data_IF_424328043004
#
_entry.id   IF_424328043004
#
_cell.length_a   1.000
_cell.length_b   1.000
_cell.length_c   1.000
_cell.angle_alpha   90.00
_cell.angle_beta   90.00
_cell.angle_gamma   90.00
#
_symmetry.space_group_name_H-M   'P 1'
#
loop_
_entity.id
_entity.type
_entity.pdbx_description
1 polymer ?
#
# COMPACT_ATOMS: atom_id res chain seq x y z
N UNK A 1 -71.73 24.62 51.70
CA UNK A 1 -71.64 24.77 50.58
C UNK A 1 -70.46 25.25 50.15
N UNK A 2 -69.80 26.49 50.16
CA UNK A 2 -68.74 26.76 49.85
C UNK A 2 -67.15 26.21 49.78
N UNK A 3 -66.86 24.83 50.78
CA UNK A 3 -66.02 24.69 50.57
C UNK A 3 -65.36 23.49 49.09
N UNK A 4 -66.95 22.93 48.87
CA UNK A 4 -66.71 22.20 47.75
C UNK A 4 -66.66 22.54 46.42
N UNK A 5 -67.40 24.35 46.16
CA UNK A 5 -66.47 25.16 45.11
C UNK A 5 -65.10 25.70 45.49
N UNK A 6 -64.54 25.43 46.20
CA UNK A 6 -63.21 25.64 46.19
C UNK A 6 -62.22 24.82 45.76
N UNK A 7 -63.07 23.33 46.24
CA UNK A 7 -62.23 22.34 45.59
C UNK A 7 -62.37 22.36 43.77
N UNK A 8 -63.21 22.27 43.47
CA UNK A 8 -63.38 22.18 41.95
C UNK A 8 -62.90 23.19 41.55
N UNK A 9 -62.58 24.64 41.88
CA UNK A 9 -62.03 25.56 41.39
C UNK A 9 -60.65 25.38 41.49
N UNK A 10 -59.77 24.77 42.64
CA UNK A 10 -58.63 24.39 42.57
C UNK A 10 -57.89 23.08 41.90
N UNK A 11 -59.49 22.16 41.78
CA UNK A 11 -59.14 21.11 40.97
C UNK A 11 -58.98 21.36 39.23
N UNK A 12 -59.70 22.49 38.69
CA UNK A 12 -60.13 23.02 37.81
C UNK A 12 -59.00 24.23 37.22
N UNK A 13 -58.48 24.63 38.17
CA UNK A 13 -56.90 25.61 38.26
C UNK A 13 -55.68 24.76 37.82
N UNK A 14 -55.72 23.67 37.96
CA UNK A 14 -54.17 22.84 38.31
C UNK A 14 -54.03 21.77 37.10
N UNK A 15 -54.94 21.72 36.29
CA UNK A 15 -54.45 20.68 35.12
C UNK A 15 -53.95 21.67 33.86
N UNK A 16 -53.21 22.55 34.05
CA UNK A 16 -52.60 23.39 32.88
C UNK A 16 -51.43 24.24 32.76
N UNK A 17 -50.68 23.58 33.74
CA UNK A 17 -49.46 23.83 34.04
C UNK A 17 -48.70 22.76 33.41
N UNK A 18 -49.09 21.85 32.47
CA UNK A 18 -47.77 20.87 31.92
C UNK A 18 -47.24 21.60 30.36
N UNK A 19 -45.94 22.18 31.11
CA UNK A 19 -44.89 23.16 30.22
C UNK A 19 -44.51 22.13 29.13
N UNK A 20 -45.92 22.40 28.34
CA UNK A 20 -45.39 21.76 26.84
C UNK A 20 -44.04 22.97 26.35
N UNK A 21 -42.73 22.42 26.46
CA UNK A 21 -41.92 22.99 25.91
C UNK A 21 -42.41 23.04 24.27
N UNK A 22 -42.31 24.39 23.97
CA UNK A 22 -43.00 24.93 22.41
C UNK A 22 -40.98 24.69 22.03
N UNK A 23 -41.28 23.19 21.35
CA UNK A 23 -40.35 22.89 20.50
C UNK A 23 -40.42 23.65 19.42
N UNK A 24 -40.19 24.80 19.49
CA UNK A 24 -39.54 25.93 18.30
C UNK A 24 -39.51 24.95 16.32
N UNK A 25 -40.29 25.11 15.96
CA UNK A 25 -40.50 24.30 15.04
C UNK A 25 -39.64 24.89 13.66
N UNK A 26 -38.23 24.43 13.72
CA UNK A 26 -37.14 25.34 12.51
C UNK A 26 -38.11 25.37 11.54
N UNK A 27 -38.03 26.49 10.57
CA UNK A 27 -38.22 26.96 9.31
C UNK A 27 -37.87 25.80 8.28
N UNK A 28 -39.28 24.80 8.16
CA UNK A 28 -39.21 24.08 6.94
C UNK A 28 -39.39 25.15 5.68
N UNK A 29 -38.03 25.56 5.28
CA UNK A 29 -37.97 26.29 4.09
C UNK A 29 -38.42 24.97 3.37
N UNK A 30 -39.78 25.32 2.93
CA UNK A 30 -39.96 24.78 1.09
C UNK A 30 -38.80 24.54 0.10
N UNK A 31 -37.91 23.85 0.12
CA UNK A 31 -36.75 24.21 -0.77
C UNK A 31 -38.02 23.71 -2.56
N UNK A 32 -38.54 24.43 -3.22
CA UNK A 32 -39.06 24.68 -4.31
C UNK A 32 -38.26 24.56 -5.64
N UNK A 33 -37.85 22.89 -5.76
CA UNK A 33 -36.68 22.24 -6.50
C UNK A 33 -37.84 22.62 -7.96
N UNK A 34 -37.32 23.30 -8.77
CA UNK A 34 -37.89 23.00 -10.43
C UNK A 34 -37.40 22.16 -10.88
N UNK A 35 -38.47 21.61 -11.68
CA UNK A 35 -38.22 20.54 -12.78
C UNK A 35 -36.73 20.58 -13.04
N UNK A 36 -36.63 21.80 -13.94
CA UNK A 36 -35.70 22.22 -15.02
C UNK A 36 -34.28 22.48 -14.15
N UNK A 37 -34.65 22.71 -12.96
CA UNK A 37 -32.97 22.82 -11.74
C UNK A 37 -32.81 21.53 -11.36
N UNK A 38 -33.39 20.49 -11.28
CA UNK A 38 -33.19 19.29 -10.74
C UNK A 38 -32.41 18.69 -12.06
N UNK A 39 -33.15 18.65 -13.31
CA UNK A 39 -31.81 18.18 -14.72
C UNK A 39 -31.23 18.76 -14.67
N UNK A 40 -31.10 20.18 -14.98
CA UNK A 40 -29.49 21.01 -14.72
C UNK A 40 -28.06 20.06 -14.21
N UNK A 41 -28.80 20.11 -12.50
CA UNK A 41 -28.03 19.14 -11.53
C UNK A 41 -27.29 18.02 -11.73
N UNK A 42 -28.68 16.96 -12.26
CA UNK A 42 -28.03 15.54 -12.96
C UNK A 42 -27.53 15.80 -13.95
N UNK A 43 -27.39 16.48 -15.06
CA UNK A 43 -26.43 16.89 -16.25
C UNK A 43 -25.12 17.26 -15.34
N UNK A 44 -25.25 18.60 -14.53
CA UNK A 44 -23.49 18.87 -14.23
C UNK A 44 -23.12 17.68 -13.29
N UNK A 45 -23.86 16.86 -12.40
CA UNK A 45 -23.12 15.47 -11.61
C UNK A 45 -22.48 14.53 -12.58
N UNK A 46 -23.14 14.61 -13.93
CA UNK A 46 -22.84 13.35 -15.24
C UNK A 46 -21.45 14.55 -15.73
N UNK A 47 -21.42 15.03 -16.12
CA UNK A 47 -19.74 15.67 -16.13
C UNK A 47 -18.92 15.70 -15.49
N UNK A 48 -19.39 16.02 -14.24
CA UNK A 48 -18.17 15.72 -13.03
C UNK A 48 -17.84 14.82 -12.81
N UNK A 49 -18.88 13.58 -12.81
CA UNK A 49 -18.43 11.98 -12.63
C UNK A 49 -17.44 11.40 -13.92
N UNK A 50 -17.74 12.19 -14.82
CA UNK A 50 -17.08 11.86 -16.30
C UNK A 50 -15.99 12.33 -16.12
N UNK A 51 -15.63 13.62 -15.58
CA UNK A 51 -14.05 14.41 -15.51
C UNK A 51 -13.33 13.66 -14.45
N UNK A 52 -14.18 13.01 -13.69
CA UNK A 52 -13.25 12.94 -12.29
C UNK A 52 -12.94 11.59 -12.49
N UNK A 53 -13.61 10.65 -13.29
CA UNK A 53 -13.15 9.45 -13.87
C UNK A 53 -12.02 9.27 -14.72
N UNK A 54 -11.48 10.67 -15.92
CA UNK A 54 -11.04 10.18 -16.58
C UNK A 54 -9.26 11.08 -15.79
N UNK A 55 -9.92 11.91 -14.83
CA UNK A 55 -8.47 12.88 -14.08
C UNK A 55 -7.93 11.16 -13.01
N UNK A 56 -9.00 10.29 -12.50
CA UNK A 56 -8.32 9.30 -11.98
C UNK A 56 -7.89 8.46 -12.69
N UNK A 57 -8.35 8.17 -13.78
CA UNK A 57 -7.45 7.19 -14.92
C UNK A 57 -6.24 7.46 -15.21
N UNK A 58 -6.11 8.95 -15.87
CA UNK A 58 -4.55 9.27 -16.04
C UNK A 58 -3.92 9.46 -14.83
N UNK A 59 -4.09 9.75 -13.83
CA UNK A 59 -3.31 9.66 -12.29
C UNK A 59 -2.71 7.95 -12.14
N UNK A 60 -3.77 6.91 -12.19
CA UNK A 60 -3.48 5.36 -12.37
C UNK A 60 -2.40 5.21 -13.32
N UNK A 61 -2.39 5.69 -14.89
CA UNK A 61 -1.66 5.54 -15.43
C UNK A 61 -0.27 6.17 -15.09
N UNK A 62 0.16 7.34 -14.27
CA UNK A 62 1.28 7.82 -13.58
C UNK A 62 1.77 6.88 -12.80
N UNK A 63 0.79 6.27 -11.88
CA UNK A 63 1.01 5.43 -11.40
C UNK A 63 2.21 3.88 -11.20
N UNK A 64 1.26 3.84 -12.37
CA UNK A 64 1.68 2.30 -13.15
C UNK A 64 3.31 2.66 -14.02
N UNK A 65 3.90 3.72 -13.91
CA UNK A 65 4.74 4.17 -14.58
C UNK A 65 6.07 4.08 -12.91
N UNK A 66 5.10 4.76 -12.09
CA UNK A 66 6.83 4.39 -10.49
C UNK A 66 6.50 3.13 -10.26
N UNK A 67 5.10 2.33 -9.97
CA UNK A 67 5.67 1.10 -9.85
C UNK A 67 6.35 0.55 -11.11
N UNK A 68 6.66 0.69 -11.94
CA UNK A 68 7.58 0.01 -12.43
C UNK A 68 9.13 -0.07 -12.80
N UNK A 69 9.50 1.62 -12.47
CA UNK A 69 10.55 1.70 -12.19
C UNK A 69 10.78 1.19 -10.73
N UNK A 70 10.42 1.03 -9.80
CA UNK A 70 10.27 0.26 -8.51
C UNK A 70 10.62 -1.17 -8.74
N UNK A 71 10.03 -1.61 -9.71
CA UNK A 71 10.04 -2.94 -10.24
C UNK A 71 11.86 -3.60 -10.64
N UNK A 72 12.10 -2.51 -11.34
CA UNK A 72 13.16 -2.52 -11.93
C UNK A 72 14.65 -2.15 -11.13
N UNK A 73 14.19 -1.65 -10.44
CA UNK A 73 15.49 -1.18 -9.65
C UNK A 73 15.49 -2.03 -8.38
N UNK A 74 13.73 -3.07 -7.84
CA UNK A 74 14.09 -4.16 -7.29
C UNK A 74 14.96 -5.24 -8.01
N UNK A 75 14.52 -5.58 -9.71
CA UNK A 75 15.59 -6.19 -10.33
C UNK A 75 16.90 -6.24 -10.33
N UNK A 76 17.29 -5.04 -10.43
CA UNK A 76 18.36 -4.58 -10.49
C UNK A 76 19.35 -4.45 -9.26
N UNK A 77 18.78 -4.44 -8.07
CA UNK A 77 19.31 -4.80 -6.57
C UNK A 77 19.80 -6.32 -6.24
N UNK A 78 18.65 -7.03 -7.18
CA UNK A 78 18.63 -8.58 -6.93
C UNK A 78 19.34 -9.62 -7.47
N UNK A 79 19.49 -9.02 -9.31
CA UNK A 79 21.46 -8.79 -10.24
C UNK A 79 22.45 -8.67 -9.11
N UNK A 80 22.60 -7.54 -8.59
CA UNK A 80 23.64 -7.19 -8.13
C UNK A 80 23.97 -7.78 -7.08
N UNK A 81 22.73 -8.26 -5.93
CA UNK A 81 23.22 -8.93 -4.52
C UNK A 81 23.44 -10.68 -5.10
N UNK A 82 23.00 -11.30 -6.27
CA UNK A 82 23.60 -12.79 -6.88
C UNK A 82 24.69 -12.67 -7.15
N UNK A 83 25.41 -11.18 -8.02
CA UNK A 83 26.82 -11.21 -8.27
C UNK A 83 27.73 -11.34 -7.34
N UNK A 84 27.21 -10.42 -6.12
CA UNK A 84 28.14 -10.36 -4.79
C UNK A 84 28.03 -11.91 -4.07
N UNK A 85 26.90 -12.49 -3.76
CA UNK A 85 27.01 -14.17 -3.71
C UNK A 85 28.20 -15.02 -3.98
N UNK A 86 27.75 -14.87 -5.51
CA UNK A 86 28.43 -15.23 -6.50
C UNK A 86 30.14 -15.28 -5.78
N UNK A 87 30.55 -14.12 -6.48
CA UNK A 87 32.27 -13.25 -5.66
C UNK A 87 32.82 -14.05 -4.43
N UNK A 88 31.58 -13.77 -3.68
CA UNK A 88 31.67 -14.55 -1.92
C UNK A 88 31.81 -15.93 -1.62
N UNK A 89 31.56 -16.39 -2.59
CA UNK A 89 31.75 -18.03 -2.69
C UNK A 89 32.50 -18.25 -3.94
N UNK A 90 33.15 -17.90 -4.77
CA UNK A 90 34.38 -18.23 -5.52
C UNK A 90 35.92 -17.86 -4.08
N UNK A 91 35.79 -16.57 -4.02
CA UNK A 91 36.42 -16.41 -2.77
C UNK A 91 36.68 -17.05 -1.78
N UNK A 92 35.40 -17.60 -0.67
CA UNK A 92 35.27 -18.83 -0.01
C UNK A 92 35.75 -20.17 -0.55
N UNK A 93 35.63 -20.70 -2.09
CA UNK A 93 36.21 -21.83 -2.50
C UNK A 93 37.46 -21.99 -2.49
N UNK A 94 38.20 -20.71 -3.01
CA UNK A 94 39.90 -20.27 -3.25
C UNK A 94 40.31 -20.59 -1.98
N UNK A 95 39.94 -20.17 -0.74
CA UNK A 95 40.32 -20.20 0.53
C UNK A 95 40.26 -21.71 1.05
N UNK A 96 38.99 -22.80 0.73
CA UNK A 96 39.31 -23.71 0.95
C UNK A 96 40.43 -24.47 0.46
N UNK A 97 40.96 -24.07 -1.07
CA UNK A 97 42.12 -25.25 -2.10
C UNK A 97 43.30 -24.26 -1.14
N UNK A 98 43.37 -23.32 -1.17
CA UNK A 98 44.69 -23.17 -0.42
C UNK A 98 44.75 -23.94 0.76
N UNK A 99 44.05 -23.84 1.86
CA UNK A 99 43.68 -24.04 3.15
C UNK A 99 43.73 -26.10 2.96
N UNK A 100 43.10 -26.35 2.07
CA UNK A 100 43.67 -27.97 1.65
C UNK A 100 44.63 -28.30 1.09
N UNK A 101 45.64 -27.17 0.46
CA UNK A 101 46.99 -27.48 -0.32
C UNK A 101 47.77 -27.53 1.18
N UNK A 102 47.99 -26.50 1.46
CA UNK A 102 48.51 -26.56 3.21
C UNK A 102 48.43 -27.58 3.96
N UNK A 103 47.38 -28.54 4.04
CA UNK A 103 47.12 -29.60 4.74
C UNK A 103 47.60 -30.66 4.43
N UNK A 104 47.51 -30.74 2.87
CA UNK A 104 48.42 -31.94 2.04
C UNK A 104 50.12 -31.51 1.81
N UNK A 105 50.77 -30.65 2.33
CA UNK A 105 52.06 -30.34 2.98
C UNK A 105 52.38 -30.16 1.31
N UNK A 106 51.65 -29.88 -0.07
CA UNK A 106 52.01 -29.07 -1.12
C UNK A 106 52.98 -27.77 -1.13
N UNK A 107 53.95 -28.29 -1.34
CA UNK A 107 54.81 -27.15 -1.60
C UNK A 107 54.69 -26.12 -2.73
N UNK A 108 54.83 -25.03 -2.88
CA UNK A 108 54.74 -24.20 -4.07
C UNK A 108 56.13 -24.45 -4.98
N UNK A 109 55.56 -25.40 -6.33
CA UNK A 109 56.67 -25.58 -7.24
C UNK A 109 57.25 -24.46 -7.53
N UNK A 110 58.60 -23.77 -7.20
CA UNK A 110 59.21 -22.90 -7.78
C UNK A 110 60.15 -23.32 -8.93
N UNK A 111 60.81 -24.61 -8.95
CA UNK A 111 60.94 -25.38 -10.25
C UNK A 111 60.33 -26.37 -11.00
N UNK A 112 60.20 -26.09 -12.35
CA UNK A 112 59.19 -27.01 -12.99
C UNK A 112 60.75 -28.37 -13.46
N UNK A 113 61.09 -29.26 -13.35
CA UNK A 113 61.64 -30.04 -13.29
C UNK A 113 61.09 -30.88 -14.90
N UNK A 114 61.31 -30.76 -16.14
CA UNK A 114 60.64 -31.77 -16.95
C UNK A 114 61.09 -32.87 -17.38
N UNK A 115 60.62 -34.07 -16.42
CA UNK A 115 61.23 -35.11 -16.89
C UNK A 115 60.82 -35.71 -18.62
N UNK A 116 62.32 -34.85 -19.00
CA UNK A 116 62.11 -36.02 -20.53
C UNK A 116 62.04 -37.33 -20.31
N UNK A 117 61.03 -37.94 -20.48
CA UNK A 117 61.21 -39.80 -20.10
C UNK A 117 61.20 -40.12 -22.08
N UNK A 118 62.81 -40.39 -22.17
CA UNK A 118 62.94 -40.90 -23.18
C UNK A 118 62.77 -42.96 -22.99
N UNK A 119 61.55 -43.23 -23.70
CA UNK A 119 60.94 -44.51 -23.68
C UNK A 119 60.19 -45.12 -23.93
N UNK A 120 59.34 -45.52 -24.90
CA UNK A 120 58.50 -45.73 -25.54
C UNK A 120 56.98 -45.56 -24.20
N UNK A 121 56.31 -44.84 -24.47
CA UNK A 121 54.93 -44.52 -23.70
C UNK A 121 54.25 -44.89 -24.37
N UNK A 122 52.85 -45.93 -23.43
CA UNK A 122 51.60 -46.68 -23.82
C UNK A 122 50.70 -46.10 -24.26
N UNK A 123 50.93 -46.04 -25.75
CA UNK A 123 49.42 -44.70 -26.30
C UNK A 123 47.97 -45.87 -26.45
N UNK A 124 47.28 -45.87 -25.61
CA UNK A 124 46.20 -46.23 -25.83
C UNK A 124 45.23 -45.54 -26.74
#
# INVERSE_FOLDING_TARGET
MTKILIINKYISGKSLDEKRTRVKTENKGSIKISLVGAGFLVVLCIIFMTAFYLFQVNNLAIKGYEVKDLENKISELRKNNKEMQIREMELRSMYAIETAAKNFNLLDSTDITYLEIDGPVAIK
#
